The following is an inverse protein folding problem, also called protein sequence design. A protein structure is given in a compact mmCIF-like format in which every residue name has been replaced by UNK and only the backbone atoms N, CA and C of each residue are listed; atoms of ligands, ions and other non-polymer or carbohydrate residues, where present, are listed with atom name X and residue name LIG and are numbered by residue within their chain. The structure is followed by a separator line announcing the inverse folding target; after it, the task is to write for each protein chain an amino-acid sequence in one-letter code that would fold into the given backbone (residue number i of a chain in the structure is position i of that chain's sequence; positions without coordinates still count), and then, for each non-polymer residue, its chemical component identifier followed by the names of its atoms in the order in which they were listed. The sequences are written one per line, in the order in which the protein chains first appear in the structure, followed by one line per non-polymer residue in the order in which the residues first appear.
data_IF_368633183680
#
_entry.id   IF_368633183680
#
_cell.length_a   1.000
_cell.length_b   1.000
_cell.length_c   1.000
_cell.angle_alpha   90.00
_cell.angle_beta   90.00
_cell.angle_gamma   90.00
#
_symmetry.space_group_name_H-M   'P 1'
#
loop_
_entity.id
_entity.type
_entity.pdbx_description
1 polymer ?
#
# COMPACT_ATOMS: atom_id res chain seq x y z
N UNK A 1 4.19 6.82 13.21
CA UNK A 1 3.01 6.89 12.13
C UNK A 1 3.09 5.76 11.49
N UNK A 2 2.28 4.89 11.21
CA UNK A 2 2.17 4.04 10.78
C UNK A 2 2.59 2.77 11.97
N UNK A 3 1.54 1.97 12.66
CA UNK A 3 2.21 0.85 13.51
C UNK A 3 2.35 -0.51 13.05
N UNK A 4 1.55 -0.92 12.07
CA UNK A 4 1.69 -2.02 11.47
C UNK A 4 1.64 -3.08 12.71
N UNK A 5 2.20 -4.11 12.92
CA UNK A 5 2.37 -4.89 14.19
C UNK A 5 3.19 -5.06 15.67
N UNK A 6 3.41 -3.67 15.02
CA UNK A 6 4.19 -2.74 16.50
C UNK A 6 5.37 -3.00 17.01
N UNK A 7 6.22 -3.59 15.75
CA UNK A 7 7.36 -4.02 16.23
C UNK A 7 8.65 -3.21 16.57
N UNK A 8 8.59 -1.91 15.50
CA UNK A 8 8.85 -0.76 15.89
C UNK A 8 8.75 -0.19 16.96
N UNK A 9 7.75 -0.38 17.43
CA UNK A 9 7.31 0.33 18.51
C UNK A 9 8.11 -0.32 19.81
N UNK A 10 8.00 -1.68 19.84
CA UNK A 10 8.59 -2.34 20.84
C UNK A 10 10.30 -2.15 21.05
N UNK A 11 10.82 -2.32 19.75
CA UNK A 11 11.91 -2.33 19.82
C UNK A 11 12.67 -0.60 20.31
N UNK A 12 11.87 0.34 19.90
CA UNK A 12 12.11 1.97 19.84
C UNK A 12 11.65 1.76 21.72
N UNK A 13 11.04 1.47 22.15
CA UNK A 13 10.46 1.27 23.83
C UNK A 13 11.63 1.07 24.62
N UNK A 14 12.08 -0.23 23.76
CA UNK A 14 13.61 -1.24 24.34
C UNK A 14 14.49 0.06 24.14
N UNK A 15 14.87 0.01 23.56
CA UNK A 15 16.15 1.32 23.26
C UNK A 15 16.28 2.99 24.18
N UNK A 16 14.68 3.36 24.34
CA UNK A 16 14.87 4.74 25.29
C UNK A 16 14.22 4.10 26.80
N UNK A 17 14.59 3.12 27.19
CA UNK A 17 13.85 2.90 28.32
C UNK A 17 12.75 3.35 28.81
N UNK A 18 12.91 3.44 30.62
CA UNK A 18 11.54 4.00 31.40
C UNK A 18 11.50 5.29 31.06
N UNK A 19 12.01 6.27 30.95
CA UNK A 19 12.75 7.22 30.55
C UNK A 19 12.29 8.02 29.45
N UNK A 20 11.70 7.26 28.36
CA UNK A 20 11.14 7.58 27.31
C UNK A 20 9.92 7.67 26.94
N UNK A 21 9.25 7.73 26.00
CA UNK A 21 8.10 7.79 25.63
C UNK A 21 8.04 7.61 23.86
N UNK A 22 7.29 6.67 23.81
CA UNK A 22 6.63 6.44 22.17
C UNK A 22 5.36 6.30 22.18
N UNK A 23 5.09 7.40 20.99
CA UNK A 23 3.50 7.53 20.80
C UNK A 23 4.06 7.21 19.28
N UNK A 24 2.35 6.10 18.88
CA UNK A 24 2.67 5.39 18.19
C UNK A 24 0.81 5.46 17.47
N UNK A 25 0.82 5.76 16.16
CA UNK A 25 -0.22 6.88 15.80
C UNK A 25 -0.57 6.15 14.27
N UNK A 26 -1.77 5.62 14.39
CA UNK A 26 -2.07 4.62 12.78
C UNK A 26 -3.74 4.95 12.75
N UNK A 27 -3.80 4.54 11.06
CA UNK A 27 -5.39 5.43 11.02
C UNK A 27 -6.58 4.48 11.18
N UNK A 28 -5.74 3.17 11.45
CA UNK A 28 -7.08 1.71 11.33
C UNK A 28 -7.05 1.28 12.91
N UNK A 29 -8.48 1.95 13.24
CA UNK A 29 -8.54 1.87 14.85
C UNK A 29 -8.87 -0.09 15.12
N UNK A 30 -8.91 -0.86 14.14
CA UNK A 30 -8.07 -2.74 14.52
C UNK A 30 -6.98 -2.34 14.60
N UNK A 31 -5.86 -1.95 13.75
CA UNK A 31 -4.44 -2.13 13.95
C UNK A 31 -4.41 -1.25 15.46
N UNK A 32 -4.61 -0.52 16.13
CA UNK A 32 -4.75 0.29 17.02
C UNK A 32 -5.01 -0.89 17.97
N UNK A 33 -6.15 -1.21 18.35
CA UNK A 33 -6.66 -2.22 19.03
C UNK A 33 -6.11 -3.55 19.04
N UNK A 34 -5.15 -4.22 18.14
CA UNK A 34 -4.50 -5.23 18.01
C UNK A 34 -2.64 -4.82 18.44
N UNK A 35 -2.69 -3.73 18.37
CA UNK A 35 -1.09 -3.50 18.72
C UNK A 35 -0.99 -3.27 20.78
N UNK A 36 -2.27 -2.47 20.68
CA UNK A 36 -2.68 -2.19 22.12
C UNK A 36 -2.49 -3.65 23.22
N UNK A 37 -2.98 -4.30 22.46
CA UNK A 37 -2.74 -5.73 23.08
C UNK A 37 -1.57 -6.30 23.55
N UNK A 38 -1.41 -6.05 22.00
CA UNK A 38 0.76 -6.90 21.95
C UNK A 38 1.36 -6.27 22.85
N UNK A 39 1.64 -4.77 22.75
CA UNK A 39 2.36 -3.68 23.64
C UNK A 39 2.33 -3.34 25.05
N UNK A 40 1.05 -4.44 25.58
CA UNK A 40 0.64 -4.34 27.44
C UNK A 40 1.98 -4.46 27.76
N UNK A 41 2.83 -5.21 27.61
CA UNK A 41 4.21 -5.02 28.42
C UNK A 41 5.12 -3.48 28.38
N UNK A 42 4.95 -2.68 27.49
CA UNK A 42 5.44 -1.45 27.25
C UNK A 42 5.02 -0.14 28.05
N UNK A 43 4.85 -0.38 29.71
CA UNK A 43 4.43 1.19 30.18
C UNK A 43 4.78 2.44 29.31
N UNK A 44 5.76 2.66 28.34
CA UNK A 44 6.11 3.57 27.79
C UNK A 44 5.77 4.02 26.16
N UNK A 45 5.03 2.78 25.94
CA UNK A 45 4.30 3.06 24.42
C UNK A 45 2.70 3.41 24.89
N UNK A 46 2.32 4.36 23.88
CA UNK A 46 0.76 5.19 24.16
C UNK A 46 0.40 4.54 22.68
N UNK A 47 -0.70 4.19 22.77
CA UNK A 47 -1.27 4.25 21.00
C UNK A 47 -2.52 4.55 20.57
N UNK A 48 -2.70 5.15 19.45
CA UNK A 48 -4.02 6.12 19.18
C UNK A 48 -4.12 6.51 17.54
N UNK A 49 -5.01 6.86 17.95
CA UNK A 49 -5.73 6.69 16.22
C UNK A 49 -5.41 8.09 15.49
N UNK A 50 -4.75 8.35 14.49
CA UNK A 50 -4.66 9.16 14.04
C UNK A 50 -6.00 10.87 14.01
N UNK A 51 -6.72 10.29 13.63
CA UNK A 51 -8.15 11.03 13.91
C UNK A 51 -8.54 11.63 15.41
N UNK A 52 -7.59 10.95 16.17
CA UNK A 52 -8.48 11.09 17.67
C UNK A 52 -7.70 12.61 18.57
N UNK A 53 -7.52 13.38 17.52
CA UNK A 53 -6.85 14.65 17.92
C UNK A 53 -7.04 14.89 18.74
N UNK A 54 -8.22 15.42 19.29
CA UNK A 54 -8.34 15.87 20.61
C UNK A 54 -8.58 15.00 22.01
N UNK A 55 -8.12 14.03 21.87
CA UNK A 55 -7.79 13.10 22.95
C UNK A 55 -6.64 13.21 23.31
N UNK A 56 -5.63 13.63 22.81
CA UNK A 56 -4.40 13.30 23.29
C UNK A 56 -3.49 14.41 23.31
N UNK A 57 -2.45 14.98 23.77
CA UNK A 57 -1.56 15.94 23.38
C UNK A 57 -0.08 15.21 23.10
N UNK A 58 0.14 15.73 21.86
CA UNK A 58 1.58 15.58 21.21
C UNK A 58 2.59 16.33 22.20
N UNK A 59 3.52 16.12 22.99
CA UNK A 59 4.37 16.99 23.06
C UNK A 59 6.05 16.76 21.69
N UNK A 60 6.63 17.58 22.24
CA UNK A 60 7.67 18.34 21.01
C UNK A 60 8.40 17.12 20.81
N UNK A 61 8.31 16.32 18.94
CA UNK A 61 9.02 15.45 18.93
C UNK A 61 10.22 15.55 18.62
N UNK A 62 10.78 14.51 19.59
CA UNK A 62 12.78 13.79 19.34
C UNK A 62 12.47 13.39 17.62
N UNK A 63 11.87 12.41 17.77
CA UNK A 63 12.36 11.50 16.45
C UNK A 63 11.02 11.48 15.92
N UNK A 64 10.55 11.35 14.63
CA UNK A 64 9.53 10.66 14.01
C UNK A 64 9.69 9.87 12.74
N UNK A 65 9.38 8.57 12.88
CA UNK A 65 9.05 7.15 12.10
C UNK A 65 8.26 6.93 11.31
N UNK A 66 8.15 7.33 10.39
CA UNK A 66 6.89 7.05 9.33
C UNK A 66 7.20 5.87 8.81
N UNK A 67 6.46 4.87 8.81
CA UNK A 67 6.18 3.40 8.32
C UNK A 67 5.27 3.02 7.07
N UNK A 68 4.90 4.17 6.55
CA UNK A 68 3.90 3.84 5.21
C UNK A 68 4.28 5.16 4.42
N UNK A 69 4.27 4.44 3.26
CA UNK A 69 4.38 5.71 1.95
C UNK A 69 3.16 6.74 2.47
N UNK A 70 4.38 7.98 2.16
CA UNK A 70 3.29 9.24 2.71
C UNK A 70 4.07 9.86 0.99
N UNK A 71 3.19 10.96 0.46
CA UNK A 71 3.50 12.38 -0.69
C UNK A 71 4.17 13.25 0.50
N UNK A 72 4.21 13.65 1.30
CA UNK A 72 4.80 14.82 2.48
C UNK A 72 4.78 14.50 3.68
N UNK A 73 5.49 15.07 4.26
CA UNK A 73 5.56 14.63 6.00
C UNK A 73 4.09 15.85 6.13
N UNK A 74 3.41 15.23 6.91
CA UNK A 74 1.75 16.65 7.66
C UNK A 74 2.72 17.48 8.47
N UNK A 75 2.04 19.04 8.22
CA UNK A 75 2.07 20.01 8.81
C UNK A 75 2.35 19.91 9.98
N UNK A 76 1.30 19.21 10.85
CA UNK A 76 1.85 19.22 12.45
C UNK A 76 2.91 18.28 12.74
N UNK A 77 3.21 17.21 12.19
CA UNK A 77 4.50 16.65 12.60
C UNK A 77 5.68 17.52 11.87
N UNK A 78 5.91 18.25 11.04
CA UNK A 78 6.84 19.13 10.81
C UNK A 78 6.96 20.40 12.13
N UNK A 79 5.63 20.52 12.39
CA UNK A 79 6.02 21.62 13.06
C UNK A 79 5.87 21.00 14.42
N UNK A 80 5.78 20.05 15.30
CA UNK A 80 6.29 19.40 16.48
C UNK A 80 7.33 18.90 16.43
N UNK A 81 8.30 18.70 15.29
CA UNK A 81 9.58 18.42 15.42
C UNK A 81 10.34 19.52 16.35
N UNK A 82 11.11 18.99 17.32
CA UNK A 82 11.66 19.87 17.99
C UNK A 82 13.07 20.62 17.40
N UNK A 83 13.90 21.35 17.66
CA UNK A 83 15.17 22.01 17.05
C UNK A 83 16.29 20.60 17.64
N UNK A 84 16.78 20.34 15.93
CA UNK A 84 17.63 19.34 16.56
C UNK A 84 17.29 17.89 16.60
N UNK A 85 15.65 18.02 16.25
CA UNK A 85 15.18 16.44 16.25
C UNK A 85 14.87 16.26 14.35
N UNK A 86 14.52 15.17 14.23
CA UNK A 86 14.23 14.80 13.05
C UNK A 86 12.90 13.76 12.36
N UNK A 87 12.74 13.70 11.22
CA UNK A 87 11.70 12.34 11.11
C UNK A 87 12.51 11.83 9.80
N UNK A 88 12.19 10.16 9.80
CA UNK A 88 12.72 9.17 8.58
C UNK A 88 11.18 9.06 8.28
N UNK A 89 11.10 8.95 7.00
CA UNK A 89 9.96 9.25 6.42
C UNK A 89 9.93 8.28 4.67
N UNK A 90 9.16 7.32 4.32
CA UNK A 90 9.16 6.78 2.57
C UNK A 90 8.27 8.08 2.14
N UNK A 91 8.84 8.86 1.26
CA UNK A 91 8.14 10.09 0.89
C UNK A 91 8.41 9.76 -1.07
N UNK A 92 7.20 10.00 -1.76
CA UNK A 92 6.97 10.16 -2.91
C UNK A 92 5.93 9.13 -2.70
N UNK A 93 5.47 8.62 -4.93
CA UNK A 93 4.64 7.60 -4.74
C UNK A 93 4.76 6.69 -4.41
N UNK A 94 3.19 5.91 -4.85
CA UNK A 94 3.46 4.01 -4.19
C UNK A 94 4.27 3.40 -4.86
N UNK A 95 4.31 3.75 -6.65
CA UNK A 95 5.87 2.76 -7.09
C UNK A 95 6.86 3.86 -7.16
N UNK A 96 7.61 4.79 -6.70
CA UNK A 96 8.50 5.79 -6.54
C UNK A 96 8.43 6.28 -5.33
N UNK A 97 9.89 6.15 -4.74
CA UNK A 97 9.84 6.57 -2.66
C UNK A 97 11.01 6.81 -2.38
N UNK A 98 11.41 7.27 -2.04
CA UNK A 98 12.70 7.86 -1.27
C UNK A 98 12.45 7.91 0.45
N UNK A 99 13.46 7.14 0.76
CA UNK A 99 13.65 7.05 2.17
C UNK A 99 14.34 8.36 2.65
N UNK A 100 13.68 9.29 3.18
CA UNK A 100 14.26 10.68 3.50
C UNK A 100 14.57 11.33 5.14
N UNK A 101 15.31 11.58 5.89
CA UNK A 101 15.51 12.14 6.93
C UNK A 101 15.41 13.85 6.78
N UNK A 102 14.36 13.93 7.28
CA UNK A 102 13.92 15.50 7.34
C UNK A 102 14.38 15.78 8.48
N UNK A 103 15.38 16.92 8.62
CA UNK A 103 15.72 16.98 10.23
C UNK A 103 15.46 18.73 10.39
N UNK A 104 15.17 19.28 11.35
CA UNK A 104 14.99 20.41 12.08
C UNK A 104 16.33 21.39 12.25
N UNK A 105 16.15 22.49 11.59
CA UNK A 105 17.03 23.65 11.92
C UNK A 105 17.52 25.00 11.71
N UNK A 106 16.82 25.77 12.82
CA UNK A 106 16.74 27.30 12.34
C UNK A 106 14.87 27.36 11.81
N UNK A 107 14.42 26.44 12.24
CA UNK A 107 12.50 26.80 12.14
C UNK A 107 12.39 26.05 10.32
N UNK A 108 13.34 25.78 9.65
CA UNK A 108 13.45 25.25 8.61
C UNK A 108 13.64 23.45 8.76
N UNK A 109 13.05 22.97 7.86
CA UNK A 109 13.36 21.48 7.55
C UNK A 109 14.61 20.99 6.40
N UNK A 110 15.80 19.74 6.74
CA UNK A 110 16.66 20.26 5.69
C UNK A 110 16.85 18.59 5.12
N UNK A 111 16.37 18.13 3.92
CA UNK A 111 16.45 16.81 3.62
C UNK A 111 17.97 15.77 3.79
N UNK A 112 17.92 14.99 3.60
CA UNK A 112 19.00 14.09 3.56
C UNK A 112 18.14 12.73 3.08
N UNK A 113 18.59 12.34 1.61
CA UNK A 113 18.32 11.58 0.69
C UNK A 113 18.93 9.90 1.40
N UNK A 114 18.08 9.14 2.22
CA UNK A 114 18.88 7.47 2.41
C UNK A 114 18.76 6.70 1.54
N UNK A 115 18.05 6.50 -0.07
CA UNK A 115 17.84 5.52 -0.67
C UNK A 115 16.53 5.44 -1.09
N UNK A 116 16.72 4.75 -2.21
CA UNK A 116 15.02 3.87 -2.92
C UNK A 116 14.51 2.85 -2.13
N UNK A 117 13.10 3.33 -1.61
CA UNK A 117 12.42 2.06 -0.77
C UNK A 117 11.40 1.90 -1.73
N UNK A 118 10.48 0.53 -1.22
CA UNK A 118 8.89 0.33 -1.26
C UNK A 118 8.24 0.16 -0.33
N UNK A 119 7.29 1.32 0.46
CA UNK A 119 6.47 1.01 1.54
C UNK A 119 5.06 0.89 1.02
N UNK A 120 4.18 0.24 1.76
CA UNK A 120 2.62 -0.20 0.97
C UNK A 120 2.30 1.32 1.92
N UNK A 121 1.20 1.75 1.07
CA UNK A 121 0.48 2.85 1.78
C UNK A 121 0.28 2.98 3.47
N UNK A 122 -0.24 4.66 4.65
CA UNK A 122 0.41 4.69 5.07
C UNK A 122 -1.34 4.03 5.71
N UNK A 123 -2.23 4.40 5.02
CA UNK A 123 -3.80 3.83 5.34
C UNK A 123 -3.84 2.36 5.10
N UNK A 124 -3.94 1.33 5.36
CA UNK A 124 -4.14 -0.52 4.84
C UNK A 124 -5.08 -0.46 3.96
N UNK A 125 -6.49 0.43 4.36
CA UNK A 125 -7.82 0.73 3.12
C UNK A 125 -7.28 1.04 2.05
N UNK A 126 -6.21 1.77 1.86
CA UNK A 126 -5.87 2.38 0.25
C UNK A 126 -5.11 1.03 -0.27
N UNK A 127 -4.32 -0.25 0.50
CA UNK A 127 -4.03 -1.32 -0.17
C UNK A 127 -4.97 -2.34 -0.49
N UNK A 128 -6.23 -2.37 0.10
CA UNK A 128 -7.46 -2.89 -0.60
C UNK A 128 -7.44 -2.78 -1.86
N UNK A 129 -7.13 -4.05 -2.85
CA UNK A 129 -7.15 -3.98 -4.61
C UNK A 129 -8.48 -3.55 -4.49
N UNK A 130 -8.61 -2.29 -5.78
CA UNK A 130 -9.69 -2.00 -5.80
C UNK A 130 -10.42 -3.22 -7.29
N UNK A 131 -11.44 -3.52 -6.96
CA UNK A 131 -12.22 -4.68 -7.37
C UNK A 131 -12.11 -3.78 -9.01
N UNK A 132 -11.49 -4.61 -10.18
CA UNK A 132 -11.45 -3.59 -11.45
C UNK A 132 -12.44 -3.25 -12.17
N UNK A 133 -12.52 -1.92 -12.61
CA UNK A 133 -13.88 -1.72 -13.18
C UNK A 133 -13.96 -2.53 -14.56
N UNK A 134 -15.28 -2.45 -14.95
CA UNK A 134 -15.94 -3.14 -16.22
C UNK A 134 -14.79 -3.43 -17.72
N UNK A 135 -14.66 -1.60 -17.85
CA UNK A 135 -13.45 -1.55 -18.43
C UNK A 135 -12.09 -2.40 -18.42
N UNK A 136 -11.57 -1.74 -17.37
CA UNK A 136 -10.42 -2.46 -16.90
C UNK A 136 -10.39 -4.20 -16.81
N UNK A 137 -11.34 -5.30 -16.53
CA UNK A 137 -11.91 -6.23 -16.92
C UNK A 137 -11.92 -6.20 -18.18
N UNK A 138 -12.34 -5.92 -19.38
CA UNK A 138 -12.20 -6.12 -20.29
C UNK A 138 -10.68 -6.06 -20.91
N UNK A 139 -9.86 -5.04 -20.77
CA UNK A 139 -8.82 -5.00 -20.94
C UNK A 139 -7.95 -5.98 -20.78
N UNK A 140 -7.95 -6.57 -19.49
CA UNK A 140 -7.11 -7.47 -19.20
C UNK A 140 -7.88 -8.78 -19.92
N UNK A 141 -8.77 -9.15 -19.89
CA UNK A 141 -9.46 -10.14 -20.57
C UNK A 141 -8.93 -10.36 -21.97
N UNK A 142 -8.98 -9.12 -22.77
CA UNK A 142 -8.45 -8.63 -24.13
C UNK A 142 -6.95 -9.25 -24.18
N UNK A 143 -5.97 -9.02 -22.58
CA UNK A 143 -4.87 -9.10 -22.66
C UNK A 143 -4.36 -10.88 -22.76
N UNK A 144 -5.21 -11.15 -21.84
CA UNK A 144 -5.13 -12.87 -21.94
C UNK A 144 -5.78 -13.44 -23.26
N UNK A 145 -6.51 -12.82 -24.10
CA UNK A 145 -6.91 -13.40 -25.51
C UNK A 145 -5.20 -13.61 -26.41
N UNK A 146 -4.95 -12.37 -26.03
CA UNK A 146 -3.75 -11.80 -27.10
C UNK A 146 -2.45 -13.30 -26.27
N UNK A 147 -2.51 -13.45 -25.39
CA UNK A 147 -1.30 -14.04 -24.88
C UNK A 147 -1.27 -15.71 -24.80
N UNK A 148 -2.95 -16.03 -24.64
CA UNK A 148 -2.95 -17.42 -25.16
C UNK A 148 -3.14 -17.45 -26.63
N UNK A 149 -3.44 -16.59 -27.69
CA UNK A 149 -3.57 -16.39 -29.21
C UNK A 149 -1.99 -16.95 -29.54
N UNK A 150 -0.92 -16.05 -28.72
CA UNK A 150 0.58 -16.58 -29.18
C UNK A 150 1.52 -17.29 -29.08
N UNK A 151 0.84 -18.14 -27.69
CA UNK A 151 0.94 -19.01 -27.24
C UNK A 151 0.36 -20.45 -27.90
N UNK A 152 -0.82 -19.72 -29.04
CA UNK A 152 -1.20 -20.82 -29.59
C UNK A 152 -2.05 -21.95 -28.84
N UNK A 153 -2.83 -21.67 -27.50
CA UNK A 153 -3.83 -22.35 -26.72
C UNK A 153 -5.00 -22.35 -27.00
N UNK A 154 -5.29 -21.19 -27.62
CA UNK A 154 -6.99 -20.79 -27.61
C UNK A 154 -6.97 -21.58 -29.10
N UNK A 155 -8.88 -21.74 -28.94
CA UNK A 155 -9.43 -22.06 -29.97
C UNK A 155 -10.20 -20.86 -30.64
N UNK A 156 -10.70 -21.11 -31.78
CA UNK A 156 -11.44 -20.15 -32.48
C UNK A 156 -12.61 -19.44 -32.14
N UNK A 157 -13.77 -20.71 -31.26
CA UNK A 157 -14.65 -20.34 -30.76
C UNK A 157 -14.91 -19.98 -29.33
N UNK A 158 -13.64 -20.25 -28.57
CA UNK A 158 -13.64 -19.85 -27.53
C UNK A 158 -12.66 -18.20 -27.68
N UNK A 159 -12.04 -17.59 -28.42
CA UNK A 159 -11.84 -16.35 -28.95
C UNK A 159 -12.86 -15.35 -29.51
N UNK A 160 -14.19 -16.18 -29.62
CA UNK A 160 -15.15 -15.17 -30.29
C UNK A 160 -16.18 -14.95 -28.86
N UNK A 161 -16.30 -15.94 -27.66
CA UNK A 161 -17.02 -15.92 -26.62
C UNK A 161 -15.97 -14.66 -25.80
N UNK A 162 -15.17 -15.02 -25.99
CA UNK A 162 -14.19 -14.08 -25.38
C UNK A 162 -14.23 -12.40 -25.29
N UNK A 163 -14.22 -12.22 -26.80
CA UNK A 163 -14.52 -11.02 -27.21
C UNK A 163 -16.22 -10.65 -27.04
N UNK A 164 -16.77 -11.56 -27.30
CA UNK A 164 -18.46 -11.25 -27.18
C UNK A 164 -18.32 -10.50 -25.03
N UNK A 165 -17.54 -11.28 -24.69
CA UNK A 165 -17.70 -11.07 -22.66
C UNK A 165 -17.09 -9.64 -22.96
N UNK A 166 -15.96 -9.33 -23.31
CA UNK A 166 -15.38 -8.16 -23.70
C UNK A 166 -16.31 -6.77 -24.27
N UNK A 167 -16.99 -6.85 -25.22
CA UNK A 167 -17.92 -6.54 -25.71
C UNK A 167 -19.50 -5.97 -24.80
N UNK A 168 -19.20 -6.75 -23.93
CA UNK A 168 -20.59 -6.78 -22.78
C UNK A 168 -20.08 -6.02 -21.73
N UNK A 169 -18.86 -6.42 -21.19
CA UNK A 169 -18.35 -5.47 -20.00
C UNK A 169 -18.09 -4.01 -20.54
N UNK A 170 -17.94 -3.86 -21.61
CA UNK A 170 -17.86 -2.26 -22.11
C UNK A 170 -18.99 -1.82 -21.99
N UNK A 171 -20.05 -2.33 -21.96
CA UNK A 171 -21.60 -1.84 -21.98
C UNK A 171 -22.40 -1.75 -20.61
N UNK A 172 -21.03 -2.17 -19.65
CA UNK A 172 -21.50 -1.28 -18.26
C UNK A 172 -20.94 -0.13 -18.15
N UNK A 173 -21.51 0.28 -17.10
CA UNK A 173 -20.88 1.51 -16.54
C UNK A 173 -19.25 1.59 -15.74
N UNK A 174 -18.60 2.11 -15.66
CA UNK A 174 -17.45 2.27 -15.07
C UNK A 174 -17.68 2.37 -13.37
N UNK A 175 -18.51 3.62 -13.37
CA UNK A 175 -18.85 3.55 -11.94
C UNK A 175 -19.48 2.92 -10.99
N UNK A 176 -19.57 1.45 -11.54
CA UNK A 176 -20.42 0.54 -10.32
C UNK A 176 -19.96 0.59 -9.17
N UNK A 177 -20.47 0.03 -8.09
CA UNK A 177 -19.98 0.06 -6.85
C UNK A 177 -19.69 -1.37 -6.31
N UNK A 178 -18.26 -1.39 -6.15
CA UNK A 178 -17.69 -3.15 -5.74
C UNK A 178 -18.41 -3.73 -5.15
N UNK A 179 -19.03 -5.31 -5.25
CA UNK A 179 -19.61 -6.11 -5.20
C UNK A 179 -19.66 -6.10 -4.01
N UNK A 180 -18.74 -6.24 -2.60
CA UNK A 180 -18.96 -6.44 -2.09
C UNK A 180 -19.41 -5.28 -0.82
N UNK A 181 -20.00 -4.06 -1.74
CA UNK A 181 -20.54 -3.36 -1.31
C UNK A 181 -22.33 -3.40 -1.32
N UNK A 182 -22.48 -3.97 -1.94
CA UNK A 182 -24.02 -4.75 -2.27
C UNK A 182 -24.32 -5.85 -1.11
N UNK A 183 -25.93 -6.03 -0.76
CA UNK A 183 -26.53 -6.46 -0.02
C UNK A 183 -26.45 -7.75 0.01
N UNK A 184 -26.38 -8.16 -2.02
CA UNK A 184 -26.50 -9.54 -2.40
C UNK A 184 -25.08 -8.99 -3.33
N UNK A 185 -24.28 -9.20 -3.59
CA UNK A 185 -23.14 -9.69 -4.55
C UNK A 185 -23.46 -10.03 -5.25
N UNK A 186 -23.87 -11.60 -5.70
CA UNK A 186 -24.45 -12.48 -6.61
C UNK A 186 -25.27 -11.36 -7.46
N UNK A 187 -25.98 -10.25 -6.75
CA UNK A 187 -26.50 -9.43 -7.89
C UNK A 187 -25.63 -8.23 -8.32
N UNK A 188 -24.74 -7.86 -8.60
CA UNK A 188 -23.73 -6.98 -8.83
C UNK A 188 -24.07 -7.68 -10.61
N UNK A 189 -23.84 -6.51 -11.77
CA UNK A 189 -23.79 -6.12 -12.85
C UNK A 189 -22.56 -6.70 -13.72
N UNK A 190 -21.62 -6.18 -13.27
CA UNK A 190 -20.02 -7.49 -13.67
C UNK A 190 -20.35 -9.12 -13.39
N UNK A 191 -20.75 -9.68 -12.09
CA UNK A 191 -20.80 -10.84 -11.63
C UNK A 191 -21.55 -11.85 -12.25
N UNK A 192 -23.27 -10.88 -12.41
CA UNK A 192 -24.13 -11.83 -13.23
C UNK A 192 -23.55 -12.56 -14.74
N UNK A 193 -22.96 -11.19 -15.29
CA UNK A 193 -22.41 -11.17 -16.56
C UNK A 193 -21.20 -12.15 -16.67
N UNK A 194 -20.15 -12.27 -15.75
CA UNK A 194 -19.40 -13.61 -15.41
C UNK A 194 -19.73 -14.72 -15.48
N UNK A 195 -21.37 -14.75 -13.99
CA UNK A 195 -22.08 -16.26 -14.38
C UNK A 195 -22.47 -16.66 -15.00
N UNK A 196 -23.74 -15.89 -15.98
CA UNK A 196 -23.99 -16.17 -17.21
C UNK A 196 -23.35 -16.99 -18.43
N UNK A 197 -22.37 -16.17 -18.38
CA UNK A 197 -21.40 -16.74 -19.74
C UNK A 197 -20.16 -17.54 -19.41
N UNK A 198 -21.01 -18.24 -17.92
CA UNK A 198 -19.14 -18.87 -17.03
C UNK A 198 -19.68 -20.24 -16.79
N UNK A 199 -18.90 -20.88 -17.27
CA UNK A 199 -18.10 -22.44 -17.40
C UNK A 199 -16.92 -22.36 -17.93
N UNK A 200 -16.11 -20.85 -18.44
CA UNK A 200 -14.83 -21.07 -19.47
C UNK A 200 -14.10 -19.86 -18.54
N UNK A 201 -15.10 -18.72 -17.46
CA UNK A 201 -14.26 -17.88 -16.95
C UNK A 201 -13.47 -18.17 -15.73
N UNK A 202 -14.09 -19.20 -14.82
CA UNK A 202 -13.39 -20.46 -13.94
C UNK A 202 -12.37 -20.88 -14.77
N UNK A 203 -12.33 -21.10 -15.52
CA UNK A 203 -10.58 -21.67 -16.16
C UNK A 203 -9.86 -20.60 -16.63
N UNK A 204 -9.86 -19.76 -17.03
CA UNK A 204 -9.30 -18.38 -17.14
C UNK A 204 -8.92 -17.63 -15.53
N UNK A 205 -9.79 -17.66 -14.72
CA UNK A 205 -9.50 -16.90 -13.24
C UNK A 205 -8.61 -17.13 -12.90
N UNK A 206 -7.62 -18.26 -12.90
CA UNK A 206 -6.38 -18.30 -12.19
C UNK A 206 -5.52 -18.01 -13.13
N UNK A 207 -5.43 -17.33 -14.87
CA UNK A 207 -4.52 -17.13 -15.04
C UNK A 207 -4.67 -15.62 -15.45
N UNK A 208 -5.77 -15.28 -15.22
CA UNK A 208 -6.20 -13.58 -15.06
C UNK A 208 -5.48 -13.02 -13.73
N UNK A 209 -5.47 -14.41 -12.16
CA UNK A 209 -5.20 -13.88 -11.31
C UNK A 209 -3.42 -13.70 -10.93
N UNK A 210 -2.83 -14.56 -11.64
CA UNK A 210 -1.88 -14.98 -12.25
C UNK A 210 -0.84 -13.77 -12.75
N UNK A 211 -1.89 -13.17 -13.82
CA UNK A 211 -1.19 -11.86 -14.50
C UNK A 211 -1.14 -10.77 -13.54
N UNK A 212 -2.27 -10.82 -12.85
CA UNK A 212 -2.85 -9.64 -12.14
C UNK A 212 -1.82 -9.56 -11.05
N UNK A 213 -1.46 -10.66 -10.14
CA UNK A 213 -0.44 -11.11 -9.41
C UNK A 213 1.32 -10.93 -10.05
N UNK A 214 1.37 -11.02 -10.96
CA UNK A 214 2.68 -10.94 -11.52
C UNK A 214 2.94 -9.33 -11.90
N UNK A 215 1.65 -8.59 -12.27
CA UNK A 215 1.72 -6.99 -12.33
C UNK A 215 2.07 -6.79 -10.90
N UNK A 216 1.52 -6.78 -9.95
CA UNK A 216 2.25 -6.58 -8.47
C UNK A 216 3.35 -7.01 -7.93
N UNK A 217 4.12 -8.15 -8.79
CA UNK A 217 5.31 -8.49 -8.90
C UNK A 217 6.05 -7.70 -9.51
N UNK A 218 5.92 -7.56 -10.53
CA UNK A 218 6.84 -6.75 -12.00
C UNK A 218 7.00 -5.72 -11.56
N UNK A 219 6.54 -4.69 -10.52
CA UNK A 219 6.95 -3.57 -9.87
C UNK A 219 8.54 -3.51 -9.66
N UNK A 220 8.65 -5.19 -9.54
CA UNK A 220 10.81 -4.97 -9.24
C UNK A 220 11.26 -5.61 -10.69
N UNK A 221 11.37 -5.29 -11.58
CA UNK A 221 12.58 -5.41 -12.61
C UNK A 221 13.15 -4.07 -13.18
N UNK A 222 13.65 -3.38 -12.75
CA UNK A 222 14.21 -2.63 -13.62
C UNK A 222 15.39 -3.45 -13.96
N UNK A 223 15.87 -4.31 -15.29
CA UNK A 223 16.58 -4.85 -16.11
C UNK A 223 17.74 -3.22 -16.49
N UNK A 224 18.70 -2.68 -15.87
CA UNK A 224 19.46 -2.43 -15.54
C UNK A 224 20.54 -1.88 -14.35
N UNK A 225 21.10 -2.97 -13.67
CA UNK A 225 21.79 -2.97 -12.80
C UNK A 225 23.15 -2.79 -13.68
N UNK A 226 23.77 -1.83 -14.12
CA UNK A 226 25.13 -1.90 -14.07
C UNK A 226 25.86 -2.11 -13.37
N UNK A 227 26.50 -3.38 -12.91
CA UNK A 227 27.21 -3.63 -12.00
C UNK A 227 28.76 -2.13 -12.24
N UNK A 228 29.07 -1.04 -11.62
CA UNK A 228 29.65 -0.76 -10.89
C UNK A 228 29.25 0.40 -9.48
N UNK A 229 29.43 0.33 -8.49
CA UNK A 229 29.84 0.58 -7.58
C UNK A 229 30.33 0.05 -6.65
N UNK A 230 31.66 0.01 -6.18
CA UNK A 230 31.81 -0.72 -5.00
C UNK A 230 30.96 -0.15 -3.54
N UNK A 231 30.74 -1.16 -2.56
CA UNK A 231 30.13 -0.88 -1.31
C UNK A 231 31.59 -0.77 -0.66
N UNK A 232 32.01 0.72 -0.41
CA UNK A 232 32.97 1.27 0.80
C UNK A 232 32.76 1.43 2.19
N UNK A 233 32.25 0.41 2.68
CA UNK A 233 31.95 0.87 4.16
C UNK A 233 31.87 2.12 4.97
N UNK A 234 30.68 2.91 5.48
CA UNK A 234 30.94 3.79 6.95
C UNK A 234 30.17 2.95 7.81
N UNK A 235 30.70 2.42 8.81
CA UNK A 235 30.50 2.75 10.42
C UNK A 235 31.88 3.79 11.14
N UNK A 236 31.31 4.19 11.57
CA UNK A 236 32.25 5.80 11.81
C UNK A 236 33.39 4.97 12.71
#
# INVERSE_FOLDING_TARGET
LGAKGGYISALIAHIIGEHGKVTVLDPSSEVIGHISNNLRGYPTVECHRITDTEDFFLPSLNRVLVTGQIEELPDWLSSGIQEGGFAIAPIGKRTSQRLLKLEKQDQHLFETDLGSVVFGPLDITESIVESPSPSEMAEMIEHVIELMNDAGIIENDEKVRLYDLVADLRQLPDDLPPPEELDEPEDHPMMKLMIEKGDWFMKIWPIIQSISETRIASFDSTENYKEDSSHSDFIP
#
